data_IF_887726692562
#
_entry.id   IF_887726692562
#
_cell.length_a   1.000
_cell.length_b   1.000
_cell.length_c   1.000
_cell.angle_alpha   90.00
_cell.angle_beta   90.00
_cell.angle_gamma   90.00
#
_symmetry.space_group_name_H-M   'P 1'
#
loop_
_entity.id
_entity.type
_entity.pdbx_description
1 polymer ?
#
# COMPACT_ATOMS: atom_id res chain seq x y z
N UNK A 1 -10.98 12.68 -9.72
CA UNK A 1 -10.40 12.19 -11.06
C UNK A 1 -9.60 13.82 -12.00
N UNK A 2 -9.69 14.80 -11.58
CA UNK A 2 -9.29 15.73 -11.96
C UNK A 2 -8.47 16.35 -13.16
N UNK A 3 -7.39 15.67 -12.73
CA UNK A 3 -6.46 15.95 -13.84
C UNK A 3 -5.38 14.77 -14.38
N UNK A 4 -5.16 13.48 -14.26
CA UNK A 4 -4.94 12.55 -14.93
C UNK A 4 -5.03 11.69 -15.21
N UNK A 5 -6.76 11.47 -14.65
CA UNK A 5 -7.28 9.89 -15.00
C UNK A 5 -8.01 10.14 -16.62
N UNK A 6 -8.37 11.15 -16.99
CA UNK A 6 -9.03 11.11 -18.78
C UNK A 6 -7.80 10.69 -19.36
N UNK A 7 -6.76 11.38 -19.11
CA UNK A 7 -5.83 11.21 -20.17
C UNK A 7 -4.81 9.64 -19.80
N UNK A 8 -4.99 9.11 -18.55
CA UNK A 8 -4.93 7.55 -18.76
C UNK A 8 -5.90 6.88 -19.20
N UNK A 9 -7.07 6.82 -19.13
CA UNK A 9 -8.04 6.24 -19.53
C UNK A 9 -8.17 6.09 -21.50
N UNK A 10 -7.76 7.52 -21.94
CA UNK A 10 -7.23 7.42 -22.91
C UNK A 10 -5.96 6.70 -23.56
N UNK A 11 -5.28 6.44 -23.29
CA UNK A 11 -3.89 5.67 -23.48
C UNK A 11 -4.41 4.09 -22.54
N UNK A 12 -4.81 3.79 -22.15
CA UNK A 12 -4.92 2.28 -21.41
C UNK A 12 -5.98 1.68 -22.78
N UNK A 13 -6.87 2.41 -23.61
CA UNK A 13 -7.54 1.70 -24.53
C UNK A 13 -6.25 1.33 -26.25
N UNK A 14 -4.67 1.17 -25.56
CA UNK A 14 -4.34 0.59 -26.41
C UNK A 14 -3.94 -1.19 -26.13
N UNK A 15 -4.88 -1.77 -26.63
CA UNK A 15 -5.49 -2.90 -26.29
C UNK A 15 -4.11 -3.94 -26.50
N UNK A 16 -3.13 -3.75 -26.53
CA UNK A 16 -1.90 -4.71 -26.64
C UNK A 16 -1.06 -4.04 -25.29
N UNK A 17 -0.86 -3.01 -25.19
CA UNK A 17 -0.15 -2.61 -24.28
C UNK A 17 -0.69 -1.46 -23.92
N UNK A 18 -1.33 -1.45 -22.07
CA UNK A 18 -1.90 -0.68 -21.09
C UNK A 18 -0.42 0.04 -21.16
N UNK A 19 -1.10 1.43 -21.83
CA UNK A 19 0.82 2.51 -21.71
C UNK A 19 0.68 3.02 -20.55
N UNK A 20 -0.48 3.06 -19.43
CA UNK A 20 -0.14 3.76 -18.08
C UNK A 20 -0.75 2.65 -17.31
N UNK A 21 -0.29 2.80 -15.71
CA UNK A 21 -0.63 2.19 -14.69
C UNK A 21 -1.25 3.26 -13.68
N UNK A 22 -1.55 3.03 -12.29
CA UNK A 22 -2.05 3.94 -11.16
C UNK A 22 -1.37 2.38 -10.57
N UNK A 23 0.14 3.37 -9.46
CA UNK A 23 0.62 2.78 -8.18
C UNK A 23 0.31 3.10 -7.14
N UNK A 24 -0.30 2.98 -5.87
CA UNK A 24 -0.07 3.80 -4.71
C UNK A 24 1.16 2.59 -3.94
N UNK A 25 1.96 3.16 -3.62
CA UNK A 25 3.07 2.79 -2.49
C UNK A 25 2.27 3.10 -1.06
N UNK A 26 1.98 2.07 -0.20
CA UNK A 26 1.15 2.25 0.81
C UNK A 26 1.86 1.51 1.78
N UNK A 27 1.75 2.22 3.38
CA UNK A 27 2.52 1.54 4.09
C UNK A 27 1.01 0.82 4.57
N UNK A 28 1.45 -0.65 5.36
CA UNK A 28 0.80 -1.85 5.46
C UNK A 28 -0.53 -1.46 6.28
N UNK A 29 0.17 -0.44 7.52
CA UNK A 29 -0.91 0.27 8.65
C UNK A 29 -1.93 1.26 7.70
N UNK A 30 -2.26 1.12 6.59
CA UNK A 30 -3.25 1.53 6.15
C UNK A 30 -4.45 0.35 6.42
N UNK A 31 -4.08 -0.47 6.46
CA UNK A 31 -5.39 -1.56 6.91
C UNK A 31 -5.82 -1.90 8.26
N UNK A 32 -5.19 -1.00 9.21
CA UNK A 32 -5.04 -1.31 10.61
C UNK A 32 -4.25 -0.42 11.20
N UNK A 33 -4.88 0.50 12.19
CA UNK A 33 -3.98 1.75 12.49
C UNK A 33 -2.96 1.90 13.60
N UNK A 34 -1.74 2.23 13.18
CA UNK A 34 -0.77 1.76 14.31
C UNK A 34 0.04 3.20 15.09
N UNK A 35 -1.30 3.11 16.50
CA UNK A 35 -1.33 4.80 16.96
C UNK A 35 0.00 5.53 16.93
N UNK A 36 1.29 5.13 16.81
CA UNK A 36 2.46 5.56 17.07
C UNK A 36 2.52 6.70 16.28
N UNK A 37 2.03 6.40 14.75
CA UNK A 37 1.83 6.89 13.62
C UNK A 37 0.55 7.09 12.77
N UNK A 38 -0.17 7.62 14.07
CA UNK A 38 -2.05 6.97 13.74
C UNK A 38 -2.63 8.49 12.52
N UNK A 39 -2.19 9.72 12.57
CA UNK A 39 -2.08 10.47 11.12
C UNK A 39 -1.99 9.83 9.94
N UNK A 40 -0.39 9.03 9.93
CA UNK A 40 -0.18 8.85 8.50
C UNK A 40 -0.88 7.26 8.36
N UNK A 41 -1.36 7.08 9.29
CA UNK A 41 -1.97 5.52 9.13
C UNK A 41 -3.28 6.04 8.61
N UNK A 42 -3.98 7.23 9.39
CA UNK A 42 -5.28 7.54 8.85
C UNK A 42 -5.24 7.69 7.36
N UNK A 43 -4.36 8.79 6.89
CA UNK A 43 -4.09 9.01 5.65
C UNK A 43 -3.88 8.11 4.71
N UNK A 44 -2.88 7.01 4.88
CA UNK A 44 -2.60 6.03 3.70
C UNK A 44 -4.04 5.30 3.87
N UNK A 45 -4.88 5.04 5.31
CA UNK A 45 -5.93 3.92 4.70
C UNK A 45 -7.15 4.72 3.49
N UNK A 46 -6.94 6.18 4.17
CA UNK A 46 -7.97 6.90 3.08
C UNK A 46 -7.64 6.84 1.60
N UNK A 47 -5.97 6.68 1.30
CA UNK A 47 -5.35 6.35 -0.14
C UNK A 47 -6.00 5.71 -0.45
N UNK A 48 -5.69 3.92 0.73
CA UNK A 48 -6.36 2.91 0.40
C UNK A 48 -7.80 2.44 -0.08
N UNK A 49 -8.23 3.25 0.63
CA UNK A 49 -10.38 3.69 0.02
C UNK A 49 -10.53 4.72 -1.15
N UNK A 50 -9.58 5.19 -1.41
CA UNK A 50 -9.10 5.93 -2.62
C UNK A 50 -9.17 4.94 -4.07
N UNK A 51 -8.30 4.05 -3.77
CA UNK A 51 -7.92 3.43 -4.84
C UNK A 51 -9.03 2.03 -5.15
N UNK A 52 -10.12 1.75 -4.59
CA UNK A 52 -10.92 0.99 -4.67
C UNK A 52 -11.97 2.10 -5.69
N UNK A 53 -12.15 2.89 -5.37
CA UNK A 53 -12.92 3.89 -6.21
C UNK A 53 -11.93 4.18 -7.33
N UNK A 54 -10.79 4.28 -7.96
CA UNK A 54 -10.18 4.22 -8.66
C UNK A 54 -10.27 3.03 -9.80
N UNK A 55 -10.18 1.97 -9.00
CA UNK A 55 -11.09 0.84 -9.62
C UNK A 55 -11.82 0.56 -10.37
N UNK A 56 -12.52 0.86 -9.60
CA UNK A 56 -13.98 0.97 -10.23
C UNK A 56 -14.14 2.49 -10.91
N UNK A 57 -13.59 3.42 -11.39
CA UNK A 57 -13.53 4.31 -12.03
C UNK A 57 -12.86 3.97 -13.38
N UNK A 58 -11.92 3.04 -13.51
CA UNK A 58 -10.95 2.60 -14.49
C UNK A 58 -11.05 1.55 -14.94
N UNK A 59 -12.46 0.63 -14.44
CA UNK A 59 -12.72 -0.08 -15.00
C UNK A 59 -12.98 -0.44 -16.76
N UNK A 60 -12.55 -1.30 -17.34
CA UNK A 60 -13.18 -1.49 -18.97
C UNK A 60 -11.91 -0.49 -19.75
N UNK A 61 -11.18 0.64 -18.59
CA UNK A 61 -10.28 1.69 -19.38
C UNK A 61 -8.79 0.75 -19.81
N UNK A 62 -8.64 -0.65 -19.44
CA UNK A 62 -7.20 -1.02 -19.48
C UNK A 62 -5.71 -0.28 -18.48
N UNK A 63 -6.78 0.79 -17.75
CA UNK A 63 -5.57 0.92 -16.40
C UNK A 63 -5.58 0.63 -15.51
N UNK A 64 -5.22 -0.26 -15.01
CA UNK A 64 -4.43 -1.46 -13.81
C UNK A 64 -4.11 0.10 -12.49
N UNK A 65 -4.78 -0.50 -11.31
CA UNK A 65 -4.46 -0.22 -10.02
C UNK A 65 -3.94 -1.00 -8.99
N UNK A 66 -2.85 -0.29 -8.65
CA UNK A 66 -1.55 -1.56 -8.08
C UNK A 66 -1.43 -1.11 -7.09
N UNK A 67 -1.84 -1.56 -6.04
CA UNK A 67 -1.80 -0.98 -4.33
C UNK A 67 -0.37 -2.08 -4.34
N UNK A 68 0.60 -1.42 -3.49
CA UNK A 68 1.76 -2.14 -2.70
C UNK A 68 1.65 -1.57 -1.04
N UNK A 69 1.33 -2.58 -0.66
CA UNK A 69 1.63 -2.79 0.88
C UNK A 69 2.95 -3.10 1.42
N UNK A 70 3.66 -1.91 1.73
CA UNK A 70 4.85 -2.21 2.43
C UNK A 70 5.07 -1.96 3.90
N UNK A 71 6.43 -2.98 4.56
CA UNK A 71 6.56 -2.90 6.06
C UNK A 71 7.09 -1.48 6.60
N UNK A 72 8.08 -1.14 7.58
CA UNK A 72 8.58 -0.28 7.33
C UNK A 72 9.59 -0.15 6.79
N UNK A 73 10.05 1.02 6.25
CA UNK A 73 10.87 1.70 4.87
C UNK A 73 11.74 2.17 5.81
N UNK A 74 13.46 1.27 5.08
CA UNK A 74 14.62 1.82 5.23
C UNK A 74 14.56 3.86 5.03
N UNK A 75 14.67 4.29 5.84
CA UNK A 75 14.45 6.57 5.89
C UNK A 75 15.60 6.28 6.89
N UNK A 76 16.35 7.83 6.30
CA UNK A 76 17.12 8.23 7.71
C UNK A 76 16.66 9.20 8.58
N UNK A 77 14.88 9.18 8.48
CA UNK A 77 14.05 9.91 9.57
C UNK A 77 13.29 8.92 10.49
N UNK A 78 13.40 7.94 10.42
CA UNK A 78 12.90 6.62 11.15
C UNK A 78 13.85 5.87 11.58
N UNK A 79 14.47 6.04 12.70
CA UNK A 79 15.85 5.93 13.15
C UNK A 79 15.05 4.98 14.62
N UNK A 80 14.03 4.45 15.60
CA UNK A 80 13.88 3.74 16.13
C UNK A 80 13.84 1.95 15.62
N UNK A 81 12.83 1.95 14.46
CA UNK A 81 12.34 1.10 14.41
C UNK A 81 13.46 -0.49 14.21
N UNK A 82 13.22 -0.96 14.97
CA UNK A 82 14.20 -2.68 14.76
C UNK A 82 14.11 -3.03 13.55
N UNK A 83 14.96 -3.95 12.16
CA UNK A 83 15.42 -4.59 11.69
C UNK A 83 13.64 -6.02 11.61
N UNK A 84 12.87 -6.53 10.60
CA UNK A 84 13.64 -5.92 9.14
C UNK A 84 13.20 -4.96 8.52
N UNK A 85 13.73 -3.56 8.11
CA UNK A 85 12.75 -2.71 7.11
C UNK A 85 13.09 -3.61 5.93
N UNK A 86 12.31 -2.99 4.68
CA UNK A 86 12.76 -2.51 3.53
C UNK A 86 13.27 -1.85 2.92
N UNK A 87 14.59 -1.91 1.73
CA UNK A 87 14.50 -1.14 1.32
C UNK A 87 14.03 -0.30 0.33
N UNK A 88 14.66 0.78 -0.60
CA UNK A 88 13.99 1.48 -1.22
C UNK A 88 14.28 0.57 -2.99
N UNK A 89 15.38 0.17 -2.80
CA UNK A 89 15.60 -0.71 -4.50
C UNK A 89 14.93 -1.81 -4.45
N UNK A 90 14.68 -2.30 -2.96
CA UNK A 90 13.48 -3.74 -2.65
C UNK A 90 12.30 -3.17 -3.24
N UNK A 91 11.49 -2.19 -2.94
CA UNK A 91 10.63 -1.72 -2.92
C UNK A 91 9.85 -0.83 -4.45
N UNK A 92 11.57 -0.60 -5.19
CA UNK A 92 11.22 -0.35 -6.64
C UNK A 92 11.23 -1.69 -7.83
N UNK A 93 11.89 -2.59 -7.48
CA UNK A 93 11.87 -3.54 -7.81
C UNK A 93 10.37 -4.76 -8.00
N UNK A 94 10.27 -4.52 -6.56
CA UNK A 94 8.55 -4.96 -6.71
C UNK A 94 7.65 -4.64 -7.25
N UNK A 95 7.75 -2.64 -7.40
CA UNK A 95 7.10 -2.04 -8.15
C UNK A 95 6.80 -2.42 -9.25
N UNK A 96 8.25 -2.57 -10.49
CA UNK A 96 8.11 -3.02 -11.69
C UNK A 96 8.05 -4.62 -11.94
N UNK A 97 7.89 -5.55 -11.23
CA UNK A 97 7.62 -6.62 -11.27
C UNK A 97 6.28 -6.81 -11.06
N UNK A 98 5.82 -6.02 -10.24
CA UNK A 98 3.94 -6.26 -10.13
C UNK A 98 3.35 -5.45 -11.45
N UNK A 99 4.23 -4.26 -12.24
CA UNK A 99 3.37 -3.95 -13.34
C UNK A 99 3.97 -4.72 -14.33
N UNK A 100 4.80 -5.62 -14.54
CA UNK A 100 4.80 -7.02 -15.49
C UNK A 100 4.58 -7.93 -15.46
N UNK A 101 4.08 -8.56 -14.12
CA UNK A 101 3.48 -9.54 -14.04
C UNK A 101 1.67 -8.78 -13.95
N UNK A 102 1.09 -8.19 -13.89
CA UNK A 102 -0.27 -7.07 -13.83
C UNK A 102 -0.88 -7.19 -12.03
N UNK A 103 0.02 -7.40 -11.35
CA UNK A 103 -0.28 -8.10 -9.70
C UNK A 103 -1.17 -6.44 -9.31
N UNK A 104 -2.23 -6.61 -8.83
CA UNK A 104 -2.90 -5.25 -8.36
C UNK A 104 -2.96 -5.41 -6.95
N UNK A 105 -2.19 -6.02 -6.38
CA UNK A 105 -2.14 -6.01 -4.75
C UNK A 105 -0.81 -6.96 -4.00
N UNK A 106 0.48 -6.30 -3.99
CA UNK A 106 1.32 -6.48 -3.52
C UNK A 106 1.96 -6.20 -1.83
N UNK A 107 1.91 -7.28 -1.49
CA UNK A 107 2.48 -7.13 0.21
C UNK A 107 4.00 -7.56 0.07
N UNK A 108 5.11 -6.43 0.60
CA UNK A 108 6.00 -6.62 0.46
C UNK A 108 6.87 -6.13 1.92
N UNK A 109 7.49 -7.42 2.47
CA UNK A 109 8.34 -6.89 3.76
C UNK A 109 7.58 -7.89 4.87
N UNK A 110 8.42 -9.02 5.66
CA UNK A 110 8.11 -9.42 6.96
C UNK A 110 6.98 -8.67 7.79
N UNK A 111 6.69 -7.63 8.37
CA UNK A 111 6.35 -6.37 9.14
C UNK A 111 4.81 -6.52 8.44
N UNK A 112 4.75 -6.47 6.97
CA UNK A 112 3.75 -5.92 6.03
C UNK A 112 3.17 -7.46 6.08
N UNK A 113 3.47 -8.92 5.68
CA UNK A 113 3.14 -9.91 5.76
C UNK A 113 2.08 -10.31 6.70
N UNK A 114 3.26 -10.13 8.07
CA UNK A 114 2.22 -10.34 9.24
C UNK A 114 1.32 -9.48 9.49
N UNK A 115 1.09 -8.24 9.15
CA UNK A 115 -0.02 -7.53 9.71
C UNK A 115 -1.16 -7.59 8.73
N UNK A 116 -0.85 -8.08 7.39
CA UNK A 116 -1.95 -8.69 6.06
C UNK A 116 -2.36 -10.08 6.32
N UNK A 117 -1.31 -11.39 7.34
CA UNK A 117 -1.88 -12.07 7.44
C UNK A 117 -3.56 -11.87 8.65
N UNK A 118 -2.74 -11.16 10.09
CA UNK A 118 -3.64 -10.87 10.95
C UNK A 118 -4.88 -10.20 10.81
N UNK A 119 -4.93 -9.26 9.71
CA UNK A 119 -5.44 -8.50 9.37
C UNK A 119 -7.15 -9.38 8.59
N UNK A 120 -6.47 -10.27 8.10
CA UNK A 120 -7.09 -11.26 7.31
C UNK A 120 -7.64 -12.60 7.99
N UNK A 121 -7.24 -12.81 9.43
CA UNK A 121 -7.63 -13.58 10.61
C UNK A 121 -8.49 -12.80 11.15
N UNK A 122 -8.63 -11.85 11.38
CA UNK A 122 -9.40 -10.87 12.77
C UNK A 122 -8.58 -9.71 12.73
N UNK A 123 -9.51 -8.62 12.11
CA UNK A 123 -9.23 -7.77 11.80
C UNK A 123 -9.08 -6.55 13.42
N UNK A 124 -10.48 -6.98 14.03
CA UNK A 124 -10.65 -6.04 15.47
C UNK A 124 -9.39 -6.52 16.05
N UNK A 125 -8.95 -7.71 16.28
CA UNK A 125 -7.93 -8.41 16.94
C UNK A 125 -6.44 -7.38 16.77
N UNK A 126 -6.25 -7.70 15.59
CA UNK A 126 -5.24 -7.20 14.99
C UNK A 126 -5.09 -5.42 15.74
N UNK A 127 -6.75 -4.85 15.60
CA UNK A 127 -6.54 -3.21 16.26
C UNK A 127 -6.07 -2.88 17.63
N UNK A 128 -6.51 -4.27 18.52
CA UNK A 128 -6.35 -4.01 19.48
C UNK A 128 -5.37 -4.01 19.84
N UNK A 129 -4.45 -5.48 19.35
CA UNK A 129 -2.80 -5.57 19.77
C UNK A 129 -2.23 -4.73 19.39
N UNK A 130 -2.14 -3.83 18.02
CA UNK A 130 -1.62 -2.56 17.88
C UNK A 130 -1.56 -1.40 18.73
N UNK A 131 -2.81 -1.46 19.07
CA UNK A 131 -3.23 -0.63 20.89
C UNK A 131 -2.77 -1.07 22.11
N UNK A 132 -2.24 -2.30 22.21
CA UNK A 132 -1.59 -2.64 23.15
C UNK A 132 -0.03 -2.46 23.63
N UNK A 133 0.54 -3.10 21.77
CA UNK A 133 2.19 -2.50 21.66
C UNK A 133 2.34 -1.37 21.88
N UNK A 134 1.69 0.09 21.39
CA UNK A 134 1.75 1.41 21.57
C UNK A 134 1.98 1.56 23.28
N UNK A 135 1.05 0.52 24.30
CA UNK A 135 1.09 0.82 25.46
C UNK A 135 2.05 0.32 26.35
N UNK A 136 2.78 -0.90 25.76
CA UNK A 136 3.76 -1.38 26.22
C UNK A 136 5.47 -0.74 25.61
N UNK A 137 5.21 0.36 24.23
CA UNK A 137 6.15 1.01 24.05
C UNK A 137 6.60 2.51 24.49
N UNK A 138 6.14 2.24 26.07
CA UNK A 138 5.96 3.42 26.98
C UNK A 138 7.11 5.07 26.31
N UNK A 139 6.59 6.14 26.82
CA UNK A 139 6.86 7.37 26.29
C UNK A 139 8.39 7.17 27.16
#
# INVERSE_FOLDING_TARGET
MQAFGHVMRSRGADRDNSACAWVNLLSVYALSNWPVYGTTSASQAAALSLSQSLRGDFAGSGVKVINVLFGPLEESWRQPLPPPKVTPQRLADTVIHALQEGIEDVTLGPVAEDVVRRYREDPFVLERELTQLQLGVGV
#
